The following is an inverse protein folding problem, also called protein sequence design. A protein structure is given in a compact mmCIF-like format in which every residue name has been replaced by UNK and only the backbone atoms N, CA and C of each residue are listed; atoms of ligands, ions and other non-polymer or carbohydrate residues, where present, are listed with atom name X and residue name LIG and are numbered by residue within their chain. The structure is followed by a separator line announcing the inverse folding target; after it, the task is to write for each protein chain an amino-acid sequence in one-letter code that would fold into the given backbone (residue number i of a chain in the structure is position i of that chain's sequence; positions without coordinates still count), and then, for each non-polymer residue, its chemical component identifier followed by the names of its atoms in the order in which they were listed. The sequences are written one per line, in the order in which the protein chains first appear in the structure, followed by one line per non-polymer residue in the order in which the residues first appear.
data_IF_299949045912
#
_entry.id   IF_299949045912
#
_cell.length_a   1.000
_cell.length_b   1.000
_cell.length_c   1.000
_cell.angle_alpha   90.00
_cell.angle_beta   90.00
_cell.angle_gamma   90.00
#
_symmetry.space_group_name_H-M   'P 1'
#
loop_
_entity.id
_entity.type
_entity.pdbx_description
1 polymer ?
#
# COMPACT_ATOMS: atom_id res chain seq x y z
N UNK A 1 -2.88 -32.24 -1.78
CA UNK A 1 -3.54 -32.24 -0.65
C UNK A 1 -3.33 -30.78 0.18
N UNK A 2 -3.71 -29.94 0.32
CA UNK A 2 -3.07 -28.34 1.24
C UNK A 2 -3.44 -29.01 2.59
N UNK A 3 -2.29 -28.83 3.00
CA UNK A 3 -1.88 -28.84 4.51
C UNK A 3 -2.36 -27.30 5.08
N UNK A 4 -3.07 -27.37 5.90
CA UNK A 4 -2.97 -26.10 7.08
C UNK A 4 -4.42 -26.15 7.09
N UNK A 5 -4.46 -25.19 8.45
CA UNK A 5 -6.13 -24.88 9.12
C UNK A 5 -6.83 -23.90 8.01
N UNK A 6 -6.34 -23.29 7.08
CA UNK A 6 -7.02 -22.18 6.18
C UNK A 6 -7.66 -22.96 5.56
N UNK A 7 -6.94 -24.17 4.53
CA UNK A 7 -7.85 -24.57 3.24
C UNK A 7 -9.14 -25.41 3.98
N UNK A 8 -8.46 -25.87 5.12
CA UNK A 8 -10.26 -26.56 5.62
C UNK A 8 -11.07 -26.00 6.42
N UNK A 9 -10.89 -24.41 7.10
CA UNK A 9 -11.68 -23.43 7.14
C UNK A 9 -12.31 -22.99 6.14
N UNK A 10 -11.28 -22.61 4.84
CA UNK A 10 -12.09 -22.44 3.58
C UNK A 10 -13.20 -23.19 3.08
N UNK A 11 -12.80 -24.27 2.96
CA UNK A 11 -13.78 -25.65 2.57
C UNK A 11 -15.35 -25.66 3.30
N UNK A 12 -14.87 -25.69 5.00
CA UNK A 12 -16.16 -26.04 5.65
C UNK A 12 -16.88 -24.45 5.24
N UNK A 13 -16.40 -23.33 4.86
CA UNK A 13 -17.39 -22.38 4.98
C UNK A 13 -17.99 -22.46 3.80
N UNK A 14 -17.01 -23.02 2.77
CA UNK A 14 -17.62 -22.95 1.24
C UNK A 14 -18.74 -23.56 1.27
N UNK A 15 -18.66 -25.04 2.34
CA UNK A 15 -19.92 -25.75 2.13
C UNK A 15 -21.16 -25.53 3.08
N UNK A 16 -20.98 -24.68 4.03
CA UNK A 16 -22.04 -24.33 4.90
C UNK A 16 -23.39 -23.39 3.83
N UNK A 17 -22.89 -22.90 3.45
CA UNK A 17 -24.01 -21.88 2.83
C UNK A 17 -23.95 -21.59 1.38
N UNK A 18 -25.31 -21.58 0.39
CA UNK A 18 -25.10 -21.64 -1.06
C UNK A 18 -24.50 -19.95 -1.52
N UNK A 19 -23.46 -19.79 -1.12
CA UNK A 19 -22.28 -18.50 -1.84
C UNK A 19 -22.98 -18.27 -3.34
N UNK A 20 -22.83 -16.60 -3.13
CA UNK A 20 -22.90 -16.02 -4.24
C UNK A 20 -22.21 -16.57 -4.99
N UNK A 21 -22.19 -16.56 -6.75
CA UNK A 21 -20.45 -16.83 -7.22
C UNK A 21 -19.81 -16.18 -7.24
N UNK A 22 -19.82 -14.55 -7.57
CA UNK A 22 -18.71 -13.61 -7.09
C UNK A 22 -18.26 -13.78 -5.43
N UNK A 23 -18.83 -14.74 -4.72
CA UNK A 23 -18.16 -14.59 -3.21
C UNK A 23 -17.39 -16.01 -3.83
N UNK A 24 -17.55 -17.42 -4.09
CA UNK A 24 -17.04 -18.73 -3.88
C UNK A 24 -15.72 -17.97 -5.42
N UNK A 25 -15.93 -17.23 -6.59
CA UNK A 25 -14.44 -16.62 -6.72
C UNK A 25 -13.67 -16.43 -6.22
N UNK A 26 -14.17 -15.06 -5.44
CA UNK A 26 -13.02 -14.37 -4.66
C UNK A 26 -12.34 -15.03 -3.19
N UNK A 27 -13.26 -15.94 -3.05
CA UNK A 27 -12.65 -16.83 -1.67
C UNK A 27 -11.80 -18.09 -2.65
N UNK A 28 -11.81 -18.75 -3.88
CA UNK A 28 -10.85 -19.74 -4.12
C UNK A 28 -9.84 -18.96 -4.89
N UNK A 29 -10.32 -17.71 -5.24
CA UNK A 29 -9.16 -16.97 -6.02
C UNK A 29 -7.93 -16.90 -5.38
N UNK A 30 -6.60 -16.94 -6.68
CA UNK A 30 -4.94 -17.09 -5.52
C UNK A 30 -4.59 -16.09 -5.07
N UNK A 31 -4.97 -14.63 -5.16
CA UNK A 31 -5.09 -13.48 -4.13
C UNK A 31 -6.17 -13.80 -3.52
N UNK A 32 -7.06 -14.22 -2.67
CA UNK A 32 -8.13 -14.69 -2.11
C UNK A 32 -8.33 -14.17 -0.94
N UNK A 33 -9.49 -13.99 -0.25
CA UNK A 33 -9.65 -14.08 1.52
C UNK A 33 -8.72 -14.66 2.29
N UNK A 34 -8.87 -15.87 1.89
CA UNK A 34 -7.99 -16.89 2.62
C UNK A 34 -6.57 -17.04 2.09
N UNK A 35 -6.04 -16.55 1.03
CA UNK A 35 -4.50 -16.53 0.69
C UNK A 35 -3.47 -14.99 1.54
N UNK A 36 -4.36 -13.92 1.51
CA UNK A 36 -3.89 -12.39 1.07
C UNK A 36 -4.20 -11.78 2.83
N UNK A 37 -3.73 -11.33 3.14
CA UNK A 37 -4.13 -10.46 4.76
C UNK A 37 -4.54 -8.89 4.10
N UNK A 38 -5.40 -8.98 3.34
CA UNK A 38 -5.87 -7.56 2.50
C UNK A 38 -5.76 -6.50 3.67
N UNK A 39 -6.17 -6.74 4.77
CA UNK A 39 -6.73 -5.40 5.46
C UNK A 39 -5.00 -4.97 6.06
N UNK A 40 -3.89 -5.17 6.21
CA UNK A 40 -2.80 -4.71 6.23
C UNK A 40 -2.75 -3.49 4.93
N UNK A 41 -2.13 -3.85 3.97
CA UNK A 41 -2.70 -2.90 2.94
C UNK A 41 -3.90 -1.41 2.88
N UNK A 42 -5.15 -2.26 3.45
CA UNK A 42 -5.89 -0.69 3.95
C UNK A 42 -5.54 0.28 4.97
N UNK A 43 -4.54 -0.43 6.30
CA UNK A 43 -4.04 0.33 7.22
C UNK A 43 -3.04 0.87 6.38
N UNK A 44 -2.38 0.57 5.50
CA UNK A 44 -1.42 1.65 4.70
C UNK A 44 -1.70 2.08 4.12
N UNK A 45 -2.77 2.91 3.69
CA UNK A 45 -3.55 3.68 2.96
C UNK A 45 -3.80 5.10 3.85
N UNK A 46 -3.77 4.83 5.26
CA UNK A 46 -3.53 5.74 6.13
C UNK A 46 -1.84 6.67 6.05
N UNK A 47 -1.35 6.10 6.10
CA UNK A 47 0.17 7.23 5.02
C UNK A 47 -0.08 7.67 4.43
N UNK A 48 -0.76 7.39 3.05
CA UNK A 48 -1.02 8.11 2.02
C UNK A 48 -1.56 9.27 2.13
N UNK A 49 -3.06 9.03 3.09
CA UNK A 49 -3.70 10.15 3.28
C UNK A 49 -3.15 11.09 4.05
N UNK A 50 -2.21 11.07 5.15
CA UNK A 50 -1.81 11.76 6.03
C UNK A 50 -0.70 12.60 5.03
N UNK A 51 -0.16 11.57 4.01
CA UNK A 51 1.25 13.00 2.86
C UNK A 51 0.45 13.60 2.27
N UNK A 52 -1.30 13.17 1.92
CA UNK A 52 -2.01 14.02 0.81
C UNK A 52 -2.26 15.33 1.68
N UNK A 53 -2.51 14.99 3.22
CA UNK A 53 -3.14 16.01 4.07
C UNK A 53 -1.73 17.12 4.46
N UNK A 54 -0.94 16.65 4.38
CA UNK A 54 0.28 17.25 4.56
C UNK A 54 0.90 17.90 3.75
N UNK A 55 0.08 17.86 2.06
CA UNK A 55 0.05 19.09 1.06
C UNK A 55 -0.25 20.14 1.57
N UNK A 56 -1.09 20.37 2.42
CA UNK A 56 -1.82 21.84 3.02
C UNK A 56 -0.52 22.77 3.88
N UNK A 57 0.59 21.99 4.18
CA UNK A 57 1.62 22.09 5.15
C UNK A 57 2.27 23.39 4.53
N UNK A 58 3.26 24.12 5.17
CA UNK A 58 4.19 24.71 4.34
C UNK A 58 5.20 24.06 3.92
N UNK A 59 6.24 24.82 3.26
CA UNK A 59 7.33 23.61 2.79
C UNK A 59 8.71 23.58 3.65
N UNK A 60 8.31 24.59 4.46
CA UNK A 60 9.29 25.11 5.27
C UNK A 60 9.37 24.00 6.50
N UNK A 61 8.19 23.35 6.98
CA UNK A 61 7.63 22.75 7.91
C UNK A 61 7.81 20.64 7.65
N UNK A 62 8.00 20.90 6.21
CA UNK A 62 8.34 19.58 5.77
C UNK A 62 9.39 18.83 6.00
N UNK A 63 9.47 17.55 7.08
CA UNK A 63 10.75 17.01 7.08
C UNK A 63 11.27 16.24 5.72
N UNK A 64 12.76 16.24 5.03
CA UNK A 64 12.94 16.12 4.12
C UNK A 64 13.87 14.81 4.37
N UNK A 65 13.94 14.18 5.48
CA UNK A 65 14.66 13.21 5.54
C UNK A 65 13.34 12.03 5.75
N UNK A 66 12.01 11.86 6.21
CA UNK A 66 11.32 11.25 6.23
C UNK A 66 9.99 11.47 4.91
N UNK A 67 10.13 12.36 4.23
CA UNK A 67 9.67 12.47 2.91
C UNK A 67 10.76 11.59 1.32
N UNK A 68 12.20 11.23 2.22
CA UNK A 68 13.55 10.82 1.26
C UNK A 68 12.93 9.28 1.39
N UNK A 69 12.52 8.86 2.75
CA UNK A 69 12.13 7.45 3.30
C UNK A 69 11.54 7.01 2.78
N UNK A 70 9.76 7.77 2.79
CA UNK A 70 9.06 7.15 2.12
C UNK A 70 9.04 7.11 0.89
N UNK A 71 9.53 8.05 -0.54
CA UNK A 71 10.28 8.05 -1.51
C UNK A 71 10.48 6.67 -1.86
N UNK A 72 11.71 6.38 -1.02
CA UNK A 72 12.43 5.12 -1.37
C UNK A 72 11.74 3.81 -0.64
N UNK A 73 11.23 3.77 0.30
CA UNK A 73 10.60 2.79 0.76
C UNK A 73 9.40 2.54 -0.09
N UNK A 74 8.61 3.55 -0.45
CA UNK A 74 7.77 3.32 -1.79
C UNK A 74 8.07 2.48 -2.82
N UNK A 75 8.80 2.78 -3.36
CA UNK A 75 9.51 1.97 -5.08
C UNK A 75 10.51 0.61 -4.61
N UNK A 76 10.84 0.43 -3.25
CA UNK A 76 11.50 -0.42 -2.96
C UNK A 76 10.10 -1.76 -2.73
N UNK A 77 9.37 -0.84 -2.16
CA UNK A 77 8.19 -2.27 -1.81
C UNK A 77 7.38 -2.30 -3.11
N UNK A 78 7.43 -1.54 -4.09
CA UNK A 78 6.70 -1.35 -5.07
C UNK A 78 6.94 -2.52 -6.23
N UNK A 79 8.62 -2.59 -6.06
CA UNK A 79 9.33 -3.43 -6.72
C UNK A 79 8.76 -4.98 -6.00
N UNK A 80 8.93 -4.85 -4.69
CA UNK A 80 9.12 -6.73 -4.47
C UNK A 80 7.28 -6.34 -4.45
N UNK A 81 5.90 -5.98 -4.67
CA UNK A 81 4.68 -6.08 -4.92
C UNK A 81 4.10 -6.56 -6.10
N UNK A 82 5.19 -6.66 -7.13
CA UNK A 82 5.25 -7.63 -8.37
C UNK A 82 5.92 -9.15 -8.56
N UNK A 83 6.81 -8.97 -7.20
CA UNK A 83 7.70 -10.43 -7.78
C UNK A 83 6.91 -11.35 -6.85
N UNK A 84 6.10 -10.58 -5.61
CA UNK A 84 5.38 -12.06 -4.68
C UNK A 84 4.19 -12.30 -5.25
N UNK A 85 4.19 -14.08 -5.17
CA UNK A 85 3.22 -14.84 -5.82
C UNK A 85 2.03 -14.89 -4.52
N UNK A 86 1.09 -14.97 -4.32
CA UNK A 86 0.31 -14.36 -5.07
C UNK A 86 0.25 -13.09 -5.25
N UNK A 87 0.18 -12.42 -6.35
CA UNK A 87 -0.09 -10.90 -7.19
C UNK A 87 -1.00 -10.18 -6.30
N UNK A 88 -0.84 -9.26 -5.34
CA UNK A 88 -1.96 -7.73 -4.59
C UNK A 88 -1.61 -6.54 -5.59
N UNK A 89 -2.58 -6.53 -6.15
CA UNK A 89 -2.72 -4.87 -6.79
C UNK A 89 -2.93 -3.79 -5.37
N UNK A 90 -3.39 -4.14 -4.71
CA UNK A 90 -3.72 -3.11 -3.20
C UNK A 90 -2.21 -2.70 -3.00
N UNK A 91 -1.74 -3.87 -2.54
CA UNK A 91 -0.29 -3.94 -2.21
C UNK A 91 0.80 -3.02 -2.60
N UNK A 92 0.73 -3.50 -4.32
CA UNK A 92 1.64 -2.23 -5.24
C UNK A 92 0.77 -1.00 -5.16
N UNK A 93 -0.61 -0.98 -5.03
CA UNK A 93 -0.85 0.55 -5.36
C UNK A 93 -0.61 1.81 -4.16
N UNK A 94 -0.57 1.11 -2.68
CA UNK A 94 -0.38 1.88 -1.77
C UNK A 94 1.15 2.24 -1.82
N UNK A 95 2.00 1.80 -1.97
CA UNK A 95 3.38 1.67 -2.00
C UNK A 95 3.83 2.71 -3.43
N UNK A 96 3.23 2.60 -4.55
CA UNK A 96 3.37 3.57 -5.66
C UNK A 96 2.78 4.97 -5.22
N UNK A 97 1.51 5.18 -4.48
CA UNK A 97 0.92 6.33 -3.77
C UNK A 97 1.77 6.90 -2.90
N UNK A 98 2.49 6.06 -1.94
CA UNK A 98 3.27 6.62 -0.79
C UNK A 98 4.73 6.74 -1.78
N UNK A 99 5.00 6.59 -2.79
CA UNK A 99 6.10 6.40 -3.29
C UNK A 99 5.84 8.30 -4.36
N UNK A 100 4.92 8.48 -4.77
CA UNK A 100 4.33 9.96 -5.80
C UNK A 100 3.97 10.67 -4.62
N UNK A 101 3.49 10.79 -3.57
CA UNK A 101 3.00 11.85 -3.17
C UNK A 101 4.12 12.25 -2.33
N UNK A 102 5.28 11.56 -1.81
CA UNK A 102 6.91 11.46 -1.80
C UNK A 102 7.72 12.98 -2.30
N UNK A 103 7.72 12.12 -3.70
CA UNK A 103 8.37 12.62 -4.56
C UNK A 103 7.57 14.34 -4.72
N UNK A 104 5.90 14.51 -4.58
CA UNK A 104 5.97 15.37 -4.58
C UNK A 104 6.13 17.08 -3.91
N UNK A 105 5.95 16.09 -2.75
CA UNK A 105 6.77 16.89 -1.76
C UNK A 105 8.00 17.53 -1.39
N UNK A 106 8.77 16.22 -1.55
CA UNK A 106 10.53 16.63 -2.04
C UNK A 106 10.46 17.55 -3.12
N UNK A 107 9.61 17.70 -4.34
CA UNK A 107 10.10 18.91 -5.33
C UNK A 107 9.28 20.20 -4.87
N UNK A 108 8.57 20.24 -3.82
CA UNK A 108 7.92 21.65 -3.03
C UNK A 108 8.54 21.96 -2.05
N UNK A 109 9.80 21.33 -1.56
CA UNK A 109 10.93 21.57 -0.24
C UNK A 109 12.12 21.96 -1.51
N UNK A 110 12.45 21.64 -2.82
CA UNK A 110 13.13 21.31 -3.59
C UNK A 110 13.22 22.95 -4.13
N UNK A 111 12.05 23.64 -4.42
CA UNK A 111 11.76 24.79 -5.26
C UNK A 111 11.66 25.86 -3.82
N UNK A 112 11.07 25.52 -2.41
CA UNK A 112 11.14 26.47 -1.38
C UNK A 112 12.27 26.65 -1.26
N UNK A 113 13.70 25.59 -1.43
CA UNK A 113 15.03 25.93 -1.25
C UNK A 113 15.64 26.64 -2.38
N UNK A 114 15.24 26.76 -3.49
CA UNK A 114 15.62 27.59 -4.54
C UNK A 114 15.34 29.03 -4.44
N UNK A 115 14.16 29.06 -3.98
CA UNK A 115 13.57 30.68 -3.70
C UNK A 115 14.43 31.32 -2.55
N UNK A 116 14.69 30.61 -1.62
CA UNK A 116 15.04 30.60 -0.03
C UNK A 116 16.23 30.91 0.18
N UNK A 117 17.04 30.00 -0.33
CA UNK A 117 18.03 29.78 -0.09
C UNK A 117 18.20 28.30 1.17
N UNK A 118 17.20 28.40 1.70
CA UNK A 118 17.25 27.82 3.19
C UNK A 118 16.88 25.98 3.30
N UNK A 119 17.29 25.65 4.11
CA UNK A 119 17.00 24.00 3.89
C UNK A 119 16.09 23.69 5.45
N UNK A 120 15.71 24.57 5.85
CA UNK A 120 14.60 24.49 7.13
C UNK A 120 13.30 23.65 6.75
#
# INVERSE_FOLDING_TARGET
MAFGIVPKLRDRILASYNWHPWIKKRMLADNGWFTIFHWCPWFKWAIVIANIKDMAIPAQNISLPQQCVVTITGFVWSRYATQIYPFSGNFLAVNLFMAFSGIYQLGRKFNYYRETGKWD
#
